data_IF_492277262596
#
_entry.id   IF_492277262596
#
_cell.length_a   1.000
_cell.length_b   1.000
_cell.length_c   1.000
_cell.angle_alpha   90.00
_cell.angle_beta   90.00
_cell.angle_gamma   90.00
#
_symmetry.space_group_name_H-M   'P 1'
#
loop_
_entity.id
_entity.type
_entity.pdbx_description
1 polymer ?
#
# COMPACT_ATOMS: atom_id res chain seq x y z
N UNK A 1 -21.98 -5.58 6.48
CA UNK A 1 -21.33 -5.11 6.44
C UNK A 1 -20.57 -4.69 5.47
N UNK A 2 -20.41 -2.96 5.22
CA UNK A 2 -20.06 -2.60 4.48
C UNK A 2 -18.64 -2.22 3.91
N UNK A 3 -18.21 -2.88 3.18
CA UNK A 3 -17.03 -2.64 3.36
C UNK A 3 -16.12 -1.20 2.50
N UNK A 4 -15.40 -0.65 3.04
CA UNK A 4 -14.92 0.57 2.18
C UNK A 4 -13.31 0.06 1.66
N UNK A 5 -12.91 0.97 0.47
CA UNK A 5 -11.60 1.47 0.14
C UNK A 5 -11.27 2.11 0.08
N UNK A 6 -9.80 2.56 -0.04
CA UNK A 6 -8.57 3.25 -0.44
C UNK A 6 -8.25 3.50 -1.66
N UNK A 7 -7.88 3.90 -2.18
CA UNK A 7 -7.56 3.83 -3.94
C UNK A 7 -5.64 4.50 -3.53
N UNK A 8 -5.28 3.65 -3.98
CA UNK A 8 -3.62 3.74 -3.47
C UNK A 8 -2.38 4.14 -4.95
N UNK A 9 -3.43 3.89 -6.01
CA UNK A 9 -3.00 4.81 -7.41
C UNK A 9 -2.07 3.09 -8.10
N UNK A 10 -1.82 3.48 -9.14
CA UNK A 10 -1.17 1.85 -10.40
C UNK A 10 0.23 1.89 -9.96
N UNK A 11 1.16 2.98 -9.03
CA UNK A 11 2.47 2.87 -8.94
C UNK A 11 2.64 4.19 -7.86
N UNK A 12 4.06 3.36 -7.06
CA UNK A 12 4.46 4.70 -6.02
C UNK A 12 4.32 5.95 -6.17
N UNK A 13 4.03 6.84 -5.77
CA UNK A 13 3.86 8.16 -5.46
C UNK A 13 4.94 9.04 -6.35
N UNK A 14 5.93 8.48 -6.16
CA UNK A 14 7.19 8.98 -7.00
C UNK A 14 7.74 8.58 -8.46
N UNK A 15 6.85 7.33 -8.58
CA UNK A 15 7.00 6.95 -10.33
C UNK A 15 5.92 7.10 -11.09
N UNK A 16 6.38 7.24 -12.75
CA UNK A 16 5.47 7.60 -13.34
C UNK A 16 4.64 6.27 -13.95
N UNK A 17 3.37 6.52 -13.59
CA UNK A 17 2.28 5.18 -14.30
C UNK A 17 2.32 5.43 -15.31
N UNK A 18 1.94 4.19 -16.29
CA UNK A 18 1.92 4.00 -17.65
C UNK A 18 0.25 4.68 -18.58
N UNK A 19 1.05 5.52 -19.10
CA UNK A 19 0.26 6.46 -19.49
C UNK A 19 -1.39 5.59 -20.79
N UNK A 20 -2.90 6.70 -20.54
CA UNK A 20 -3.33 5.62 -21.06
C UNK A 20 -3.59 6.36 -22.75
N UNK A 21 -2.62 6.80 -23.58
CA UNK A 21 -2.08 6.67 -24.85
C UNK A 21 -1.13 5.50 -25.59
N UNK A 22 -0.82 4.69 -24.09
CA UNK A 22 0.05 3.59 -24.86
C UNK A 22 -0.68 2.41 -25.35
N UNK A 23 -0.35 1.83 -26.04
CA UNK A 23 -0.84 0.80 -27.32
C UNK A 23 -1.66 -0.79 -25.96
N UNK A 24 -0.70 -0.61 -25.12
CA UNK A 24 -1.17 -1.44 -24.27
C UNK A 24 -0.35 -1.00 -22.75
N UNK A 25 -1.67 -0.03 -22.23
CA UNK A 25 -1.60 0.59 -21.39
C UNK A 25 -2.21 -0.58 -20.27
N UNK A 26 -3.40 -1.32 -20.51
CA UNK A 26 -4.23 -2.28 -19.33
C UNK A 26 -3.12 -3.16 -19.01
N UNK A 27 -2.54 -3.88 -19.96
CA UNK A 27 -1.69 -5.20 -19.93
C UNK A 27 -0.64 -4.43 -18.78
N UNK A 28 0.13 -3.23 -19.48
CA UNK A 28 1.45 -2.51 -18.54
C UNK A 28 0.76 -2.07 -16.85
N UNK A 29 -0.03 -1.27 -16.58
CA UNK A 29 -0.89 -0.94 -15.94
C UNK A 29 -1.17 -1.88 -14.69
N UNK A 30 -1.56 -3.30 -15.29
CA UNK A 30 -2.09 -4.36 -14.33
C UNK A 30 -0.48 -5.00 -13.79
N UNK A 31 0.35 -4.63 -14.65
CA UNK A 31 1.89 -5.45 -14.19
C UNK A 31 2.39 -4.37 -13.04
N UNK A 32 2.24 -2.99 -13.42
CA UNK A 32 2.42 -2.09 -12.48
C UNK A 32 1.50 -2.06 -11.19
N UNK A 33 0.67 -2.57 -11.14
CA UNK A 33 -0.69 -2.72 -9.88
C UNK A 33 0.19 -3.74 -8.94
N UNK A 34 0.58 -5.09 -10.15
CA UNK A 34 0.91 -6.37 -9.45
C UNK A 34 1.95 -6.44 -8.70
N UNK A 35 3.33 -5.34 -8.79
CA UNK A 35 4.34 -5.45 -8.55
C UNK A 35 4.04 -4.27 -7.41
N UNK A 36 3.11 -3.30 -7.28
CA UNK A 36 3.16 -2.43 -6.09
C UNK A 36 2.17 -3.35 -5.33
N UNK A 37 1.40 -4.13 -5.26
CA UNK A 37 1.04 -5.17 -4.28
C UNK A 37 1.68 -5.63 -3.65
N UNK A 38 2.87 -6.09 -4.05
CA UNK A 38 3.93 -7.01 -4.05
C UNK A 38 4.94 -6.38 -2.77
N UNK A 39 5.25 -4.91 -3.85
CA UNK A 39 6.05 -4.05 -2.79
C UNK A 39 5.30 -3.85 -1.45
N UNK A 40 4.00 -3.32 -1.38
CA UNK A 40 2.83 -3.06 -0.38
C UNK A 40 3.09 -4.12 0.61
N UNK A 41 2.90 -5.54 -0.05
CA UNK A 41 3.22 -6.61 1.18
C UNK A 41 4.88 -6.52 1.97
N UNK A 42 5.44 -6.59 0.99
CA UNK A 42 7.07 -6.45 1.83
C UNK A 42 7.09 -5.31 2.90
N UNK A 43 6.44 -4.20 2.94
CA UNK A 43 6.64 -2.91 3.34
C UNK A 43 6.00 -2.85 4.75
N UNK A 44 4.40 -3.44 4.47
CA UNK A 44 3.65 -3.29 5.72
C UNK A 44 2.87 -4.25 6.24
N UNK A 45 3.32 -5.46 5.17
CA UNK A 45 3.21 -6.95 5.93
C UNK A 45 2.07 -7.19 5.39
N UNK A 46 1.46 -8.34 5.42
CA UNK A 46 0.31 -9.20 4.69
C UNK A 46 -0.85 -8.78 5.36
N UNK A 47 -2.01 -8.66 4.87
CA UNK A 47 -3.22 -8.49 4.97
C UNK A 47 -3.76 -8.73 5.91
N UNK A 48 -4.39 -8.36 6.85
CA UNK A 48 -5.22 -9.07 8.29
C UNK A 48 -6.68 -9.59 7.84
N UNK A 49 -6.94 -10.51 8.67
CA UNK A 49 -8.45 -10.71 8.32
C UNK A 49 -9.46 -9.61 7.97
N UNK A 50 -10.67 -9.15 6.88
CA UNK A 50 -11.33 -7.83 6.69
C UNK A 50 -10.53 -7.37 6.24
N UNK A 51 -9.49 -7.10 5.57
CA UNK A 51 -8.54 -6.28 4.86
C UNK A 51 -7.64 -7.22 3.21
N UNK A 52 -8.19 -6.35 2.16
CA UNK A 52 -7.46 -7.04 1.04
C UNK A 52 -7.09 -5.87 0.26
N UNK A 53 -5.95 -6.37 -0.45
CA UNK A 53 -4.96 -5.07 -1.94
C UNK A 53 -5.51 -6.18 -2.85
N UNK A 54 -5.77 -5.82 -3.31
CA UNK A 54 -6.87 -5.48 -5.02
C UNK A 54 -6.40 -4.63 -6.68
N UNK A 55 -6.51 -5.29 -7.36
CA UNK A 55 -6.63 -4.34 -8.61
C UNK A 55 -7.69 -4.14 -8.75
N UNK A 56 -8.38 -2.91 -9.46
CA UNK A 56 -9.39 -2.33 -9.54
C UNK A 56 -9.59 -2.13 -10.44
N UNK A 57 -10.47 -2.00 -11.80
CA UNK A 57 -10.71 -1.53 -13.09
C UNK A 57 -11.82 -0.49 -12.95
N UNK A 58 -11.90 0.80 -12.87
CA UNK A 58 -12.35 1.81 -13.16
C UNK A 58 -13.13 2.31 -14.18
N UNK A 59 -14.23 2.48 -14.97
CA UNK A 59 -14.35 3.52 -16.17
C UNK A 59 -14.99 2.40 -16.81
N UNK A 60 -15.02 3.41 -18.01
CA UNK A 60 -15.49 2.84 -19.56
C UNK A 60 -14.54 1.48 -20.04
N UNK A 61 -15.22 0.25 -20.62
CA UNK A 61 -14.99 -0.56 -20.80
C UNK A 61 -13.48 -0.63 -22.15
N UNK A 62 -13.65 0.65 -22.75
CA UNK A 62 -12.27 0.98 -23.71
C UNK A 62 -11.45 1.69 -23.45
N UNK A 63 -11.32 2.34 -22.04
CA UNK A 63 -10.45 2.74 -21.45
C UNK A 63 -10.41 2.96 -20.05
N UNK A 64 -9.97 1.36 -19.16
CA UNK A 64 -10.95 1.72 -17.96
C UNK A 64 -9.33 1.58 -17.05
N UNK A 65 -9.59 2.79 -15.97
CA UNK A 65 -8.26 3.13 -15.19
C UNK A 65 -8.05 2.24 -14.15
N UNK A 66 -6.71 1.48 -14.30
CA UNK A 66 -6.35 0.57 -13.30
C UNK A 66 -5.53 0.76 -12.19
N UNK A 67 -5.94 0.63 -11.42
CA UNK A 67 -5.09 1.58 -9.62
C UNK A 67 -5.47 -0.49 -8.67
N UNK A 68 -4.34 -0.17 -7.32
CA UNK A 68 -4.67 -0.95 -6.39
C UNK A 68 -5.70 -0.32 -5.14
N UNK A 69 -6.28 -0.71 -4.92
CA UNK A 69 -7.14 -0.40 -3.67
C UNK A 69 -6.46 -1.46 -2.57
N UNK A 70 -6.91 -1.05 -1.66
CA UNK A 70 -7.07 -1.84 -0.44
C UNK A 70 -9.07 -1.60 0.29
N UNK A 71 -9.34 -2.84 -0.04
CA UNK A 71 -10.89 -3.20 0.43
C UNK A 71 -10.51 -3.29 2.09
N UNK A 72 -11.13 -2.95 2.71
CA UNK A 72 -11.21 -3.05 4.29
C UNK A 72 -12.94 -3.32 4.91
N UNK A 73 -12.92 -3.63 5.77
CA UNK A 73 -14.51 -3.89 6.74
C UNK A 73 -13.61 -2.81 7.66
N UNK A 74 -14.66 -1.73 7.52
CA UNK A 74 -14.58 -0.37 9.01
C UNK A 74 -15.10 -0.73 10.11
N UNK A 75 -15.90 -1.91 10.18
CA UNK A 75 -15.94 -2.00 11.71
C UNK A 75 -15.03 -3.23 12.21
N UNK A 76 -13.94 -3.53 11.69
CA UNK A 76 -13.12 -4.50 12.37
C UNK A 76 -11.23 -2.97 11.81
N UNK A 77 -11.33 -2.47 13.69
CA UNK A 77 -10.34 -1.84 13.94
C UNK A 77 -8.88 -2.44 13.11
N UNK A 78 -8.16 -3.82 12.93
CA UNK A 78 -6.90 -4.12 12.30
C UNK A 78 -7.16 -3.98 11.17
N UNK A 79 -8.14 -3.94 10.30
CA UNK A 79 -8.51 -4.04 8.77
C UNK A 79 -8.53 -2.56 8.41
N UNK A 80 -9.45 -1.46 9.35
CA UNK A 80 -9.18 -0.75 9.09
C UNK A 80 -7.72 0.18 9.46
N UNK A 81 -6.87 -0.36 10.17
CA UNK A 81 -5.71 0.67 10.76
C UNK A 81 -4.81 0.05 9.71
N UNK A 82 -4.31 -1.36 9.30
CA UNK A 82 -4.02 -1.95 7.69
C UNK A 82 -4.06 -0.88 6.49
N UNK A 83 -5.37 -0.09 6.21
CA UNK A 83 -5.57 0.49 5.13
C UNK A 83 -4.86 1.91 5.14
N UNK A 84 -5.28 2.30 6.19
CA UNK A 84 -4.63 3.30 6.41
C UNK A 84 -2.96 3.42 6.77
N UNK A 85 -2.39 2.11 7.00
CA UNK A 85 -0.93 1.68 6.91
C UNK A 85 -0.78 1.70 5.39
N UNK A 86 -1.49 1.06 4.66
CA UNK A 86 -0.95 0.80 3.35
C UNK A 86 -0.90 2.52 2.61
N UNK A 87 -1.80 3.32 2.94
CA UNK A 87 -1.69 4.40 2.45
C UNK A 87 -0.77 5.59 2.56
N UNK A 88 -0.21 5.47 4.29
CA UNK A 88 0.71 6.01 4.78
C UNK A 88 1.78 6.00 4.74
N UNK A 89 1.94 4.31 4.64
CA UNK A 89 3.41 4.19 4.75
C UNK A 89 3.68 3.05 3.09
N UNK A 90 2.77 3.34 2.42
CA UNK A 90 3.14 3.93 0.99
C UNK A 90 4.52 3.92 1.10
N UNK A 91 5.22 2.86 0.21
CA UNK A 91 7.01 2.97 -0.62
C UNK A 91 6.49 4.48 -1.70
N UNK A 92 7.13 5.28 -2.18
CA UNK A 92 7.48 6.38 -2.65
C UNK A 92 8.02 5.71 -3.99
N UNK A 93 9.08 4.57 -4.09
CA UNK A 93 9.60 4.32 -4.86
C UNK A 93 9.69 3.19 -5.23
N UNK A 94 10.31 1.84 -6.69
CA UNK A 94 10.01 0.68 -6.73
C UNK A 94 11.09 -0.21 -5.52
N UNK A 95 12.39 1.01 -5.14
CA UNK A 95 13.69 0.24 -4.92
C UNK A 95 13.47 0.42 -3.24
N UNK A 96 12.46 1.10 -2.73
CA UNK A 96 12.45 1.53 -1.64
C UNK A 96 11.69 -0.13 -0.60
N UNK A 97 12.01 -1.18 -1.45
CA UNK A 97 12.07 -2.31 -0.30
C UNK A 97 12.48 -2.37 1.04
N UNK A 98 11.36 -2.09 2.00
CA UNK A 98 11.98 -2.86 3.61
C UNK A 98 13.51 -2.32 4.45
N UNK A 99 13.08 -0.56 4.91
CA UNK A 99 14.20 0.35 5.64
C UNK A 99 13.45 0.32 6.74
N UNK A 100 12.74 -0.63 7.68
CA UNK A 100 12.04 -0.66 8.48
C UNK A 100 11.75 -1.33 9.47
N UNK A 101 12.68 -2.47 9.52
CA UNK A 101 13.08 -3.20 10.75
C UNK A 101 13.68 -2.21 12.11
N UNK A 102 13.07 -2.11 12.95
CA UNK A 102 13.72 -1.99 14.00
C UNK A 102 15.17 -1.00 14.37
N UNK A 103 14.55 0.12 14.68
CA UNK A 103 15.71 0.56 15.90
C UNK A 103 14.83 1.30 16.83
N UNK A 104 14.13 0.43 17.58
CA UNK A 104 13.43 0.94 18.95
C UNK A 104 15.28 1.41 19.80
N UNK A 105 14.97 2.83 19.85
CA UNK A 105 16.69 3.06 20.84
C UNK A 105 15.35 2.95 21.90
N UNK A 106 15.47 1.76 22.42
CA UNK A 106 15.30 1.57 24.61
C UNK A 106 16.74 2.28 24.84
N UNK A 107 15.96 3.55 25.45
CA UNK A 107 16.52 4.60 26.39
C UNK A 107 17.26 3.25 27.60
N UNK A 108 18.54 3.41 27.93
CA UNK A 108 18.77 2.91 29.47
C UNK A 108 18.97 4.16 29.97
N UNK A 109 17.63 4.36 30.78
CA UNK A 109 17.40 4.97 31.83
C UNK A 109 18.60 4.67 32.51
N UNK A 110 19.45 5.43 32.95
CA UNK A 110 20.54 5.63 34.20
C UNK A 110 19.71 6.11 35.30
N UNK A 111 18.95 5.64 35.95
CA UNK A 111 18.73 6.00 37.61
C UNK A 111 20.36 5.57 37.93
N UNK A 112 21.22 6.48 38.87
CA UNK A 112 22.01 6.14 39.89
C UNK A 112 21.97 7.82 40.62
N UNK A 113 21.08 7.75 41.51
CA UNK A 113 21.92 9.11 42.70
C UNK A 113 22.61 8.09 43.14
N UNK A 114 23.37 8.59 43.77
CA UNK A 114 24.35 8.76 44.90
C UNK A 114 25.42 9.20 45.65
N UNK A 115 25.72 10.40 46.14
CA UNK A 115 26.65 11.13 46.85
C UNK A 115 27.31 12.09 46.15
#
# INVERSE_FOLDING_TARGET
MALNLIALGTVPAGEAPAAASEIDYVGRAFWQCRRFIDLLRHTVGAEPEGAKLRVRRSGPDFNPYVEVIVEFDDANHAARAYANRCDREAPTRWDQAAGTALTGSLSPQKTFAER
#
